data_IF_892214941484
#
_entry.id   IF_892214941484
#
_cell.length_a   1.000
_cell.length_b   1.000
_cell.length_c   1.000
_cell.angle_alpha   90.00
_cell.angle_beta   90.00
_cell.angle_gamma   90.00
#
_symmetry.space_group_name_H-M   'P 1'
#
loop_
_entity.id
_entity.type
_entity.pdbx_description
1 polymer ?
#
# COMPACT_ATOMS: atom_id res chain seq x y z
N UNK A 1 4.34 30.46 -27.47
CA UNK A 1 4.70 29.22 -27.02
C UNK A 1 5.92 29.32 -27.21
N UNK A 2 7.48 29.34 -26.16
CA UNK A 2 8.52 29.30 -26.21
C UNK A 2 8.76 27.24 -26.80
N UNK A 3 9.54 26.88 -28.26
CA UNK A 3 10.10 25.84 -28.09
C UNK A 3 11.09 24.91 -26.72
N UNK A 4 11.24 24.43 -26.66
CA UNK A 4 11.73 23.55 -25.66
C UNK A 4 13.27 23.26 -26.51
N UNK A 5 13.62 24.20 -25.70
CA UNK A 5 15.49 23.97 -25.74
C UNK A 5 15.77 22.44 -26.00
N UNK A 6 17.02 22.28 -26.81
CA UNK A 6 17.17 20.70 -26.58
C UNK A 6 18.01 20.18 -25.12
N UNK A 7 18.70 21.14 -24.41
CA UNK A 7 18.88 20.79 -23.06
C UNK A 7 17.90 20.48 -22.21
N UNK A 8 16.44 20.91 -22.36
CA UNK A 8 15.28 20.75 -21.65
C UNK A 8 14.64 19.72 -21.79
N UNK A 9 14.97 18.85 -22.79
CA UNK A 9 14.31 17.85 -23.67
C UNK A 9 15.02 16.46 -23.20
N UNK A 10 16.38 16.82 -23.35
CA UNK A 10 17.16 15.94 -22.74
C UNK A 10 17.01 16.01 -20.99
N UNK A 11 16.80 16.62 -20.33
CA UNK A 11 16.68 16.77 -19.47
C UNK A 11 15.23 16.19 -18.70
N UNK A 12 14.04 15.88 -19.58
CA UNK A 12 12.96 15.51 -19.80
C UNK A 12 13.13 14.13 -20.00
N UNK A 13 13.82 14.07 -20.89
CA UNK A 13 14.27 12.61 -21.01
C UNK A 13 15.02 11.49 -20.08
N UNK A 14 15.66 12.45 -19.79
CA UNK A 14 16.52 11.82 -18.55
C UNK A 14 15.45 10.99 -17.12
N UNK A 15 14.73 12.60 -16.73
CA UNK A 15 13.71 11.90 -15.85
C UNK A 15 12.81 10.94 -15.65
N UNK A 16 11.93 10.93 -17.49
CA UNK A 16 11.07 9.87 -17.99
C UNK A 16 11.97 8.44 -17.79
N UNK A 17 13.02 8.38 -18.11
CA UNK A 17 14.03 7.05 -17.61
C UNK A 17 14.23 6.93 -16.43
N UNK A 18 14.78 7.61 -14.97
CA UNK A 18 14.78 7.43 -13.83
C UNK A 18 13.25 6.75 -13.25
N UNK A 19 12.59 7.63 -13.67
CA UNK A 19 11.08 6.94 -13.04
C UNK A 19 10.33 5.89 -13.70
N UNK A 20 11.26 5.33 -14.42
CA UNK A 20 10.60 3.91 -15.11
C UNK A 20 11.56 2.81 -14.20
N UNK A 21 12.66 3.37 -13.83
CA UNK A 21 14.05 2.55 -13.45
C UNK A 21 13.16 2.39 -11.58
N UNK A 22 12.71 3.58 -11.09
CA UNK A 22 12.95 3.57 -10.03
C UNK A 22 11.04 3.07 -9.71
N UNK A 23 10.18 3.29 -10.66
CA UNK A 23 9.14 2.11 -10.47
C UNK A 23 8.99 1.23 -10.62
N UNK A 24 9.85 0.21 -11.33
CA UNK A 24 9.97 -1.12 -11.75
C UNK A 24 11.03 -1.68 -10.24
N UNK A 25 11.86 -0.23 -9.67
CA UNK A 25 12.22 -1.66 -7.99
C UNK A 25 11.54 -1.22 -7.22
N UNK A 26 10.18 0.05 -7.26
CA UNK A 26 9.16 -0.25 -6.96
C UNK A 26 7.70 -0.99 -6.27
N UNK A 27 7.98 -1.82 -7.62
CA UNK A 27 6.98 -2.87 -8.36
C UNK A 27 7.28 -4.31 -7.44
N UNK A 28 8.68 -4.44 -7.58
CA UNK A 28 9.19 -5.75 -6.99
C UNK A 28 9.11 -5.55 -5.68
N UNK A 29 8.86 -3.86 -5.02
CA UNK A 29 9.30 -3.95 -3.25
C UNK A 29 7.45 -4.18 -2.80
N UNK A 30 6.40 -3.80 -4.06
CA UNK A 30 5.16 -3.99 -3.65
C UNK A 30 4.95 -5.85 -3.91
N UNK A 31 5.43 -6.09 -4.84
CA UNK A 31 5.34 -8.23 -4.84
C UNK A 31 5.88 -8.68 -3.63
N UNK A 32 6.96 -8.00 -3.44
CA UNK A 32 7.42 -8.71 -2.39
C UNK A 32 6.84 -8.43 -0.48
N UNK A 33 6.06 -7.50 -0.74
CA UNK A 33 5.18 -6.74 0.41
C UNK A 33 3.95 -7.44 0.01
N UNK A 34 3.26 -7.97 -0.72
CA UNK A 34 2.35 -8.88 -1.23
C UNK A 34 2.56 -10.34 -0.43
N UNK A 35 3.74 -10.84 -1.06
CA UNK A 35 4.19 -12.15 -0.59
C UNK A 35 4.68 -12.45 0.76
N UNK A 36 4.94 -11.62 1.56
CA UNK A 36 5.04 -11.24 3.34
C UNK A 36 3.80 -10.81 3.86
N UNK A 37 2.59 -10.13 2.91
CA UNK A 37 1.41 -10.27 3.66
C UNK A 37 0.95 -11.36 2.97
N UNK A 38 0.47 -12.46 2.77
CA UNK A 38 0.55 -14.03 2.29
C UNK A 38 0.99 -14.43 2.92
N UNK A 39 2.33 -14.45 3.24
CA UNK A 39 2.97 -15.55 4.21
C UNK A 39 2.68 -15.08 5.78
N UNK A 40 2.38 -13.82 6.29
CA UNK A 40 1.93 -13.24 7.52
C UNK A 40 3.39 -13.35 8.38
N UNK A 41 4.45 -12.85 8.05
CA UNK A 41 5.94 -12.48 8.16
C UNK A 41 4.97 -11.08 8.57
N UNK A 42 5.19 -10.60 9.74
CA UNK A 42 4.93 -9.19 10.59
C UNK A 42 6.50 -8.68 11.09
N UNK A 43 7.90 -9.37 10.75
CA UNK A 43 9.10 -8.78 11.29
C UNK A 43 9.68 -8.22 9.86
N UNK A 44 9.95 -9.20 8.47
CA UNK A 44 9.57 -8.69 7.35
C UNK A 44 8.79 -7.16 6.62
N UNK A 45 7.77 -7.29 7.26
CA UNK A 45 6.69 -6.17 6.53
C UNK A 45 7.43 -4.70 7.39
N UNK A 46 7.83 -5.32 8.76
CA UNK A 46 8.49 -4.01 9.43
C UNK A 46 9.53 -2.93 9.02
N UNK A 47 10.65 -4.31 8.45
CA UNK A 47 11.69 -3.80 7.61
C UNK A 47 11.19 -3.23 6.26
N UNK A 48 10.70 -3.34 5.62
CA UNK A 48 9.64 -3.11 4.20
C UNK A 48 9.61 -1.62 4.58
N UNK A 49 8.39 -1.83 5.43
CA UNK A 49 7.84 -0.14 5.58
C UNK A 49 8.96 1.25 5.91
N UNK A 50 10.08 1.18 6.45
CA UNK A 50 10.92 2.19 5.85
C UNK A 50 11.63 2.47 4.29
N UNK A 51 12.00 1.21 3.94
CA UNK A 51 12.30 1.27 2.65
C UNK A 51 11.18 1.88 1.50
N UNK A 52 9.90 1.16 2.07
CA UNK A 52 8.94 1.82 1.24
C UNK A 52 8.59 3.08 1.24
N UNK A 53 8.88 4.02 2.58
CA UNK A 53 8.36 5.20 2.53
C UNK A 53 9.62 6.36 2.02
N UNK A 54 10.86 6.05 2.09
CA UNK A 54 11.95 6.15 1.49
C UNK A 54 11.75 6.07 -0.22
N UNK A 55 11.54 4.83 -0.76
CA UNK A 55 11.22 5.21 -2.30
C UNK A 55 9.72 6.02 -2.60
N UNK A 56 8.95 5.39 -2.00
CA UNK A 56 7.46 6.85 -2.35
C UNK A 56 7.91 8.48 -2.42
N UNK A 57 9.08 8.70 -1.38
CA UNK A 57 9.78 10.24 -1.51
C UNK A 57 10.66 10.33 -2.77
N UNK A 58 10.99 9.47 -2.90
CA UNK A 58 12.05 9.11 -4.73
C UNK A 58 11.44 9.91 -5.53
N UNK A 59 10.12 8.63 -5.53
CA UNK A 59 9.01 8.76 -6.83
C UNK A 59 8.50 10.19 -6.90
N UNK A 60 7.87 10.33 -6.09
CA UNK A 60 7.60 12.02 -5.50
C UNK A 60 8.72 12.98 -5.99
N UNK A 61 9.51 13.23 -5.72
CA UNK A 61 10.51 14.15 -5.90
C UNK A 61 10.59 14.15 -7.88
N UNK A 62 10.95 12.49 -8.18
CA UNK A 62 11.00 13.04 -9.58
C UNK A 62 9.56 13.13 -10.60
N UNK A 63 8.69 12.86 -9.79
CA UNK A 63 7.51 13.61 -10.08
C UNK A 63 7.33 15.31 -10.51
N UNK A 64 8.01 15.23 -9.33
CA UNK A 64 7.50 16.83 -8.97
C UNK A 64 8.75 17.94 -10.30
N UNK A 65 10.26 17.11 -9.76
CA UNK A 65 11.07 18.00 -10.46
C UNK A 65 10.53 17.89 -12.13
N UNK A 66 9.68 16.93 -12.59
CA UNK A 66 9.31 16.89 -13.96
C UNK A 66 8.04 17.70 -14.06
N UNK A 67 7.38 17.82 -13.14
CA UNK A 67 6.28 19.00 -13.13
C UNK A 67 6.50 20.41 -13.22
N UNK A 68 7.81 20.77 -12.66
CA UNK A 68 8.43 21.94 -12.42
C UNK A 68 9.27 22.52 -13.88
N UNK A 69 9.48 21.60 -14.46
CA UNK A 69 9.80 21.82 -15.98
C UNK A 69 9.26 21.71 -17.05
N UNK A 70 8.07 21.16 -16.69
CA UNK A 70 6.76 21.12 -17.60
C UNK A 70 6.23 22.67 -17.75
N UNK A 71 6.11 23.05 -15.93
CA UNK A 71 5.53 24.64 -15.72
C UNK A 71 6.64 25.21 -16.12
N UNK A 72 7.72 25.26 -16.09
CA UNK A 72 8.64 26.39 -16.64
C UNK A 72 8.69 26.50 -18.49
N UNK A 73 8.08 25.61 -19.24
CA UNK A 73 7.82 25.56 -20.48
C UNK A 73 5.87 25.92 -20.61
N UNK A 74 5.13 26.37 -19.40
CA UNK A 74 3.98 26.40 -19.67
C UNK A 74 3.00 25.31 -20.58
N UNK A 75 3.53 24.27 -19.55
CA UNK A 75 2.75 22.88 -20.27
C UNK A 75 1.93 22.30 -18.61
N UNK A 76 1.59 21.81 -19.00
CA UNK A 76 0.82 20.98 -17.72
C UNK A 76 1.34 19.66 -17.25
N UNK A 77 1.70 18.79 -16.10
CA UNK A 77 2.42 17.95 -15.59
C UNK A 77 1.07 16.77 -16.70
N UNK A 78 1.21 16.75 -17.64
CA UNK A 78 0.36 15.51 -18.73
C UNK A 78 0.63 14.50 -19.84
N UNK A 79 0.27 13.69 -19.86
CA UNK A 79 0.62 12.79 -20.63
C UNK A 79 0.47 13.23 -21.96
N UNK A 80 -0.50 14.31 -22.67
CA UNK A 80 -0.35 14.85 -23.91
C UNK A 80 0.68 16.22 -23.92
N UNK A 81 1.74 16.42 -22.50
CA UNK A 81 2.31 17.22 -23.05
C UNK A 81 3.65 16.60 -22.46
N UNK A 82 3.83 15.46 -22.38
CA UNK A 82 5.05 14.77 -23.04
C UNK A 82 5.69 14.40 -23.87
N UNK A 83 4.12 14.02 -24.32
CA UNK A 83 4.41 13.57 -26.06
C UNK A 83 4.68 14.57 -26.51
N UNK A 84 4.37 16.29 -26.68
CA UNK A 84 4.31 17.01 -27.54
C UNK A 84 5.70 17.06 -27.23
N UNK A 85 6.42 17.38 -26.08
CA UNK A 85 7.78 17.72 -26.11
C UNK A 85 8.45 16.43 -26.43
N UNK A 86 8.61 15.21 -26.45
CA UNK A 86 9.12 14.21 -26.77
C UNK A 86 8.98 13.36 -28.30
N UNK A 87 8.26 14.26 -28.96
CA UNK A 87 7.33 14.02 -29.94
C UNK A 87 8.13 13.23 -31.03
N UNK A 88 9.75 13.94 -31.20
CA UNK A 88 10.86 13.57 -31.80
C UNK A 88 11.80 12.70 -31.26
N UNK A 89 11.57 11.71 -30.12
CA UNK A 89 12.41 11.35 -29.41
C UNK A 89 11.18 9.91 -29.35
N UNK A 90 11.08 8.86 -30.44
CA UNK A 90 10.18 7.75 -30.54
C UNK A 90 10.75 6.73 -28.74
N UNK A 91 12.08 6.56 -28.48
CA UNK A 91 12.48 6.10 -27.37
C UNK A 91 12.21 6.40 -26.58
N UNK A 92 12.09 7.72 -26.01
CA UNK A 92 11.77 8.73 -25.14
C UNK A 92 10.13 8.20 -24.70
N UNK A 93 9.72 8.25 -25.67
CA UNK A 93 7.76 7.96 -25.78
C UNK A 93 7.57 6.50 -25.17
N UNK A 94 8.16 5.46 -25.75
CA UNK A 94 8.22 4.30 -25.25
C UNK A 94 8.82 4.00 -24.14
N UNK A 95 9.80 4.57 -23.52
CA UNK A 95 9.65 4.82 -22.21
C UNK A 95 9.10 5.54 -21.10
N UNK A 96 8.18 6.53 -21.63
CA UNK A 96 6.86 7.24 -21.27
C UNK A 96 5.88 6.03 -21.34
N UNK A 97 5.32 5.31 -22.18
CA UNK A 97 4.18 4.13 -21.72
C UNK A 97 4.40 3.88 -20.87
N UNK A 98 5.74 2.89 -20.93
CA UNK A 98 5.89 1.85 -19.51
C UNK A 98 5.89 2.83 -18.24
N UNK A 99 6.60 3.56 -18.56
CA UNK A 99 6.01 4.53 -16.49
C UNK A 99 4.39 4.64 -16.58
N UNK A 100 3.37 4.93 -17.84
CA UNK A 100 2.00 4.97 -17.34
C UNK A 100 1.69 3.51 -16.70
N UNK A 101 1.92 2.49 -17.99
CA UNK A 101 1.72 0.93 -16.63
C UNK A 101 2.88 0.52 -15.80
N UNK A 102 3.26 0.50 -15.78
CA UNK A 102 4.02 0.55 -14.14
C UNK A 102 3.87 0.73 -13.42
N UNK A 103 2.80 2.70 -13.27
CA UNK A 103 2.45 3.51 -12.34
C UNK A 103 0.84 2.75 -12.16
N UNK A 104 0.17 2.24 -13.22
CA UNK A 104 -0.88 1.76 -13.40
C UNK A 104 -0.98 0.70 -12.17
N UNK A 105 0.12 -0.42 -12.54
CA UNK A 105 0.63 -1.77 -12.05
C UNK A 105 0.64 -1.40 -10.27
N UNK A 106 1.41 -0.66 -10.09
CA UNK A 106 2.02 -0.39 -8.54
C UNK A 106 0.60 0.22 -7.94
N UNK A 107 -0.66 1.05 -8.64
CA UNK A 107 -1.63 1.68 -7.86
C UNK A 107 -2.89 0.26 -7.46
N UNK A 108 -2.50 -0.45 -8.29
CA UNK A 108 -2.96 -1.94 -8.34
C UNK A 108 -2.72 -2.51 -7.15
N UNK A 109 -0.90 -3.55 -7.23
CA UNK A 109 -0.80 -4.02 -5.86
C UNK A 109 -0.70 -2.77 -4.97
N UNK A 110 -0.74 -1.73 -4.90
CA UNK A 110 -0.78 -0.84 -3.35
C UNK A 110 -2.46 -1.16 -2.91
N UNK A 111 -3.22 -0.96 -4.02
CA UNK A 111 -4.82 -1.06 -3.67
C UNK A 111 -4.97 -2.30 -2.94
N UNK A 112 -4.04 -3.78 -3.60
CA UNK A 112 -4.08 -4.62 -2.98
C UNK A 112 -3.91 -5.05 -1.79
N UNK A 113 -2.35 -4.72 -1.57
CA UNK A 113 -1.66 -4.52 -0.07
C UNK A 113 -2.52 -3.99 1.09
N UNK A 114 -3.13 -2.88 0.26
CA UNK A 114 -3.85 -2.01 1.33
C UNK A 114 -5.10 -2.98 2.08
N UNK A 115 -5.90 -3.81 1.24
CA UNK A 115 -7.10 -4.49 1.56
C UNK A 115 -6.35 -6.30 2.88
N UNK A 116 -5.18 -6.64 2.17
CA UNK A 116 -4.72 -7.39 2.87
C UNK A 116 -4.17 -7.46 3.79
N UNK A 117 -3.74 -6.03 4.25
CA UNK A 117 -3.41 -5.14 5.77
C UNK A 117 -4.36 -4.84 6.34
N UNK A 118 -5.47 -4.52 6.10
CA UNK A 118 -6.89 -4.35 6.63
C UNK A 118 -7.72 -5.41 7.13
N UNK A 119 -7.50 -6.68 6.28
CA UNK A 119 -8.03 -8.10 6.38
C UNK A 119 -7.42 -8.48 7.42
N UNK A 120 -5.67 -8.42 7.65
CA UNK A 120 -5.23 -9.32 8.98
C UNK A 120 -5.40 -8.29 9.89
N UNK A 121 -5.37 -6.65 9.92
CA UNK A 121 -5.72 -5.96 11.30
C UNK A 121 -7.19 -6.59 11.81
N UNK A 122 -8.19 -6.91 11.07
CA UNK A 122 -9.59 -7.62 11.35
C UNK A 122 -9.50 -8.98 12.06
N UNK A 123 -8.62 -9.76 11.67
CA UNK A 123 -8.41 -10.92 11.83
C UNK A 123 -7.89 -10.77 13.30
N UNK A 124 -6.69 -10.24 13.42
CA UNK A 124 -6.26 -9.99 14.58
C UNK A 124 -6.74 -9.12 15.79
N UNK A 125 -7.58 -8.35 15.63
CA UNK A 125 -8.62 -7.87 16.26
C UNK A 125 -9.61 -8.64 16.76
N UNK A 126 -10.58 -9.55 15.93
CA UNK A 126 -11.01 -10.95 16.58
C UNK A 126 -10.66 -11.03 17.05
N UNK A 127 -9.42 -12.61 16.90
CA UNK A 127 -8.84 -13.09 17.53
C UNK A 127 -8.03 -12.43 19.08
N UNK A 128 -7.88 -11.15 19.23
CA UNK A 128 -7.40 -10.55 20.66
C UNK A 128 -9.00 -10.42 21.00
N UNK A 129 -10.26 -10.29 20.10
CA UNK A 129 -11.53 -10.49 21.59
C UNK A 129 -11.95 -11.41 21.44
N UNK A 130 -11.62 -12.53 21.06
CA UNK A 130 -11.59 -13.88 21.43
C UNK A 130 -11.13 -14.39 22.42
N UNK A 131 -9.53 -14.27 22.35
CA UNK A 131 -8.62 -14.38 23.77
C UNK A 131 -9.17 -13.76 24.67
N UNK A 132 -9.20 -12.05 24.41
CA UNK A 132 -9.76 -11.27 25.44
C UNK A 132 -10.85 -12.42 26.43
N UNK A 133 -11.90 -12.46 25.70
CA UNK A 133 -13.09 -12.80 26.13
C UNK A 133 -13.03 -14.27 26.96
N UNK A 134 -12.28 -14.99 26.27
CA UNK A 134 -12.05 -16.43 26.60
C UNK A 134 -11.30 -16.12 27.96
N UNK A 135 -10.50 -15.32 27.84
CA UNK A 135 -10.04 -15.04 29.48
C UNK A 135 -10.59 -13.89 30.32
N UNK A 136 -11.86 -13.66 30.29
CA UNK A 136 -12.54 -12.98 30.74
C UNK A 136 -14.05 -14.09 31.29
N UNK A 137 -13.77 -14.65 30.54
CA UNK A 137 -14.88 -16.56 30.93
C UNK A 137 -13.99 -16.70 32.30
N UNK A 138 -14.60 -16.85 33.55
CA UNK A 138 -13.60 -17.61 34.44
C UNK A 138 -14.84 -19.22 34.07
N UNK A 139 -13.66 -20.38 33.81
CA UNK A 139 -13.40 -21.82 33.81
C UNK A 139 -14.77 -21.93 34.98
N UNK A 140 -15.99 -21.86 34.94
CA UNK A 140 -17.05 -22.31 35.40
C UNK A 140 -17.08 -24.06 35.04
N UNK A 141 -16.19 -24.67 34.73
CA UNK A 141 -16.16 -26.38 34.65
C UNK A 141 -15.35 -26.71 36.03
N UNK A 142 -16.51 -26.85 37.51
CA UNK A 142 -16.25 -27.15 38.79
C UNK A 142 -15.39 -28.81 38.68
N UNK A 143 -14.30 -28.69 39.14
CA UNK A 143 -13.47 -30.10 38.93
C UNK A 143 -14.31 -31.18 39.74
N UNK A 144 -15.37 -30.78 40.58
CA UNK A 144 -16.23 -32.26 41.26
C UNK A 144 -17.37 -32.70 41.17
N UNK A 145 -17.66 -32.22 39.77
CA UNK A 145 -19.02 -33.13 38.73
C UNK A 145 -20.21 -32.90 39.32
N UNK A 146 -20.46 -31.92 40.37
CA UNK A 146 -22.24 -32.20 41.11
C UNK A 146 -23.12 -30.31 40.48
N UNK A 147 -23.87 -31.34 39.77
CA UNK A 147 -24.70 -30.02 39.05
C UNK A 147 -25.78 -30.69 39.49
N UNK A 148 -25.88 -29.53 40.65
CA UNK A 148 -27.02 -30.08 41.49
C UNK A 148 -28.42 -29.32 40.77
N UNK A 149 -29.69 -29.75 40.15
CA UNK A 149 -30.51 -29.43 39.88
C UNK A 149 -31.50 -29.04 40.75
N UNK A 150 -31.25 -27.53 41.60
CA UNK A 150 -32.44 -26.93 42.62
C UNK A 150 -33.32 -26.03 41.52
N UNK A 151 -34.33 -27.40 40.78
CA UNK A 151 -36.00 -26.98 40.35
C UNK A 151 -36.67 -26.96 41.33
N UNK A 152 -37.31 -25.98 41.42
CA UNK A 152 -38.83 -26.13 41.91
C UNK A 152 -39.25 -26.55 43.81
N UNK A 153 -39.34 -25.35 44.36
CA UNK A 153 -40.00 -25.23 45.86
C UNK A 153 -40.59 -23.72 46.42
N UNK A 154 -41.92 -23.30 46.03
CA UNK A 154 -42.28 -23.10 46.85
C UNK A 154 -42.39 -23.06 48.15
N UNK A 155 -42.46 -22.54 49.66
CA UNK A 155 -43.53 -22.49 50.18
C UNK A 155 -43.12 -21.73 51.48
N UNK A 156 -43.91 -20.28 51.69
CA UNK A 156 -44.20 -19.77 52.73
C UNK A 156 -43.73 -19.56 54.39
N UNK A 157 -43.96 -18.25 55.17
CA UNK A 157 -43.73 -18.07 56.29
C UNK A 157 -42.57 -18.07 56.53
N UNK A 158 -42.36 -17.37 57.93
CA UNK A 158 -43.23 -16.94 58.88
C UNK A 158 -41.92 -16.00 60.41
N UNK A 159 -42.53 -15.07 60.79
CA UNK A 159 -43.65 -14.06 60.40
C UNK A 159 -43.38 -12.56 59.97
#
# INVERSE_FOLDING_TARGET
MQTPGPAEIQRIALLIEAEAIQLREFLDHLQREEALLVSGDTEGLLALTTTKTERYRQLQRLHDDRALLLGRLGLPNKDASIRQVCAQLPRVLARWDEVIELAREARTRNELNGKLINERMQHNQAALSVLLSAANHPQLYDADGQSRPSGGGRILGSA
#
